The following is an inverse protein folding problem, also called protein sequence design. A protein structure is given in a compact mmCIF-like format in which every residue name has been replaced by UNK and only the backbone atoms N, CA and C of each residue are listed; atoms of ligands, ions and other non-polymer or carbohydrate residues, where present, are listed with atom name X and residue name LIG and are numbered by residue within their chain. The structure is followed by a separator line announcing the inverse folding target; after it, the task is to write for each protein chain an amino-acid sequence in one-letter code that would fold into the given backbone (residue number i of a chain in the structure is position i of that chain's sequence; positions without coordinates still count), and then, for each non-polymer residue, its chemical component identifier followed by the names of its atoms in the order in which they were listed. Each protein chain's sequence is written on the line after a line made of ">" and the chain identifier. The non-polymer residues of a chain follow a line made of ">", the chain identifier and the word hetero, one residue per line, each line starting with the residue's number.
data_IF_366867682967
#
_entry.id   IF_366867682967
#
_cell.length_a   1.000
_cell.length_b   1.000
_cell.length_c   1.000
_cell.angle_alpha   90.00
_cell.angle_beta   90.00
_cell.angle_gamma   90.00
#
_symmetry.space_group_name_H-M   'P 1'
#
loop_
_entity.id
_entity.type
_entity.pdbx_description
1 polymer ?
#
# COMPACT_ATOMS: atom_id res chain seq x y z
N UNK A 1 8.58 -18.34 -11.09
CA UNK A 1 7.11 -18.82 -9.78
C UNK A 1 7.19 -17.36 -8.87
N UNK A 2 5.88 -16.99 -9.05
CA UNK A 2 5.84 -15.76 -7.73
C UNK A 2 5.79 -15.96 -6.41
N UNK A 3 6.43 -15.22 -5.74
CA UNK A 3 6.48 -15.35 -4.68
C UNK A 3 4.86 -14.35 -4.14
N UNK A 4 5.18 -15.09 -2.66
CA UNK A 4 3.82 -13.93 -1.76
C UNK A 4 3.70 -12.49 -2.10
N UNK A 5 5.24 -12.35 -1.80
CA UNK A 5 5.54 -10.96 -1.93
C UNK A 5 5.14 -10.33 -3.27
N UNK A 6 5.58 -10.94 -4.20
CA UNK A 6 5.59 -10.29 -5.85
C UNK A 6 3.77 -10.25 -6.28
N UNK A 7 2.64 -10.37 -5.10
CA UNK A 7 1.62 -10.58 -5.56
C UNK A 7 1.21 -8.56 -5.21
N UNK A 8 0.47 -8.59 -6.26
CA UNK A 8 -0.42 -6.98 -6.71
C UNK A 8 -1.48 -6.44 -6.20
N UNK A 9 -1.79 -5.77 -5.65
CA UNK A 9 -2.80 -5.39 -4.46
C UNK A 9 -3.37 -3.60 -5.66
N UNK A 10 -5.28 -3.73 -5.47
CA UNK A 10 -5.31 -3.05 -5.66
C UNK A 10 -5.43 -1.92 -4.73
N UNK A 11 -6.13 -0.37 -4.89
CA UNK A 11 -6.15 0.27 -3.65
C UNK A 11 -7.27 -0.41 -3.04
N UNK A 12 -8.12 -0.45 -2.93
CA UNK A 12 -9.09 -1.42 -2.61
C UNK A 12 -8.77 -2.37 -1.05
N UNK A 13 -7.86 -3.13 -1.80
CA UNK A 13 -7.54 -4.24 -1.00
C UNK A 13 -6.30 -3.68 0.30
N UNK A 14 -5.15 -2.49 -0.21
CA UNK A 14 -4.79 -1.63 0.27
C UNK A 14 -5.51 -1.07 1.44
N UNK A 15 -6.49 -0.31 1.27
CA UNK A 15 -7.29 0.55 2.05
C UNK A 15 -7.65 -0.47 3.14
N UNK A 16 -8.26 -2.01 2.64
CA UNK A 16 -8.52 -2.37 3.69
C UNK A 16 -7.42 -3.41 4.92
N UNK A 17 -6.38 -3.49 3.83
CA UNK A 17 -4.88 -3.99 5.15
C UNK A 17 -4.52 -2.64 6.16
N UNK A 18 -4.79 -1.21 5.55
CA UNK A 18 -4.18 -0.42 5.85
C UNK A 18 -5.09 0.32 6.94
N UNK A 19 -6.53 0.33 7.36
CA UNK A 19 -7.66 0.50 7.87
C UNK A 19 -7.91 2.20 7.30
N UNK A 20 -7.51 2.66 5.80
CA UNK A 20 -7.98 3.86 5.11
C UNK A 20 -9.03 3.31 4.48
N UNK A 21 -9.40 4.62 3.64
CA UNK A 21 -10.44 4.34 2.52
C UNK A 21 -9.54 4.70 1.24
N UNK A 22 -9.99 4.11 0.00
CA UNK A 22 -9.41 3.69 -1.49
C UNK A 22 -8.16 5.37 -1.09
N UNK A 23 -9.92 6.38 -1.47
CA UNK A 23 -8.96 7.71 -1.65
C UNK A 23 -7.81 8.06 -1.56
N UNK A 24 -7.61 7.34 0.49
CA UNK A 24 -6.72 8.29 1.45
C UNK A 24 -5.69 7.21 0.27
N UNK A 25 -5.53 5.84 0.00
CA UNK A 25 -4.68 4.95 -0.57
C UNK A 25 -4.20 5.58 -1.68
N UNK A 26 -5.18 6.21 -2.67
CA UNK A 26 -4.56 6.61 -4.21
C UNK A 26 -3.83 7.98 -3.89
N UNK A 27 -4.36 8.73 -2.90
CA UNK A 27 -3.76 10.02 -2.55
C UNK A 27 -2.06 9.98 -1.94
N UNK A 28 -1.84 8.42 -1.17
CA UNK A 28 -0.54 8.22 -1.03
C UNK A 28 0.15 8.07 -2.19
N UNK A 29 -0.51 7.08 -2.98
CA UNK A 29 0.58 6.67 -3.77
C UNK A 29 0.84 7.86 -5.10
N UNK A 30 -0.21 9.02 -5.35
CA UNK A 30 0.05 10.10 -6.09
C UNK A 30 1.04 10.76 -5.33
N UNK A 31 1.32 11.03 -4.00
CA UNK A 31 2.33 11.50 -3.47
C UNK A 31 3.72 11.37 -3.44
N UNK A 32 3.63 9.54 -3.84
CA UNK A 32 4.69 9.06 -3.38
C UNK A 32 5.31 8.57 -2.05
N UNK A 33 4.25 8.80 -1.30
CA UNK A 33 4.50 8.29 0.24
C UNK A 33 4.40 7.05 0.46
N UNK A 34 3.50 6.16 -0.17
CA UNK A 34 2.93 4.64 -0.61
C UNK A 34 3.88 4.26 -1.57
N UNK A 35 4.41 3.07 -1.78
CA UNK A 35 5.20 2.80 -2.64
C UNK A 35 4.27 2.41 -3.68
N UNK A 36 3.63 2.71 -5.15
CA UNK A 36 2.99 2.26 -5.96
C UNK A 36 3.46 2.40 -7.30
N UNK A 37 2.54 1.41 -8.38
CA UNK A 37 2.93 2.22 -9.46
C UNK A 37 1.53 2.04 -10.23
N UNK A 38 1.24 2.70 -11.57
CA UNK A 38 0.50 2.54 -12.84
C UNK A 38 0.10 1.65 -13.27
N UNK A 39 -0.66 1.18 -13.95
CA UNK A 39 -0.73 -0.33 -14.75
C UNK A 39 -2.33 0.47 -15.55
N UNK A 40 -2.03 1.34 -16.23
CA UNK A 40 -3.33 1.66 -17.26
C UNK A 40 -3.49 3.01 -16.25
N UNK A 41 -4.77 3.08 -15.87
CA UNK A 41 -5.48 4.20 -14.70
C UNK A 41 -5.47 3.13 -13.83
N UNK A 42 -5.05 2.20 -13.34
CA UNK A 42 -5.21 1.88 -12.06
C UNK A 42 -3.80 1.87 -11.20
N UNK A 43 -4.04 1.93 -9.60
CA UNK A 43 -2.97 1.79 -9.05
C UNK A 43 -2.54 0.39 -8.77
N UNK A 44 -1.69 -0.14 -8.71
CA UNK A 44 -1.23 -1.54 -8.29
C UNK A 44 0.15 -1.19 -7.18
N UNK A 45 0.05 -2.00 -6.55
CA UNK A 45 0.80 -2.03 -4.68
C UNK A 45 1.49 -3.51 -4.37
N UNK A 46 2.42 -3.68 -4.34
CA UNK A 46 3.13 -4.62 -4.06
C UNK A 46 2.94 -4.99 -2.41
N UNK A 47 2.48 -6.49 -2.28
CA UNK A 47 2.24 -6.81 -0.74
C UNK A 47 3.43 -6.48 0.00
N UNK A 48 4.66 -7.15 -0.19
CA UNK A 48 5.88 -6.54 0.08
C UNK A 48 5.77 -5.09 0.72
N UNK A 49 5.53 -4.37 -0.06
CA UNK A 49 5.61 -2.79 0.05
C UNK A 49 4.35 -2.42 1.43
N UNK A 50 3.39 -2.86 0.77
CA UNK A 50 2.12 -2.69 1.98
C UNK A 50 2.59 -3.12 3.10
N UNK A 51 3.11 -4.15 3.38
CA UNK A 51 3.63 -5.20 4.52
C UNK A 51 4.28 -3.99 5.26
N UNK A 52 5.48 -3.67 4.62
CA UNK A 52 6.79 -2.79 5.19
C UNK A 52 5.80 -1.11 5.85
N UNK A 53 5.47 -0.55 4.75
CA UNK A 53 4.66 0.67 5.03
C UNK A 53 3.82 0.41 6.20
N UNK A 54 3.11 -0.76 6.78
CA UNK A 54 1.88 -0.79 7.45
C UNK A 54 3.22 -0.93 8.47
N UNK A 55 4.37 -1.99 9.05
CA UNK A 55 4.65 -2.19 9.95
C UNK A 55 5.61 -0.74 10.29
N UNK A 56 6.05 0.00 9.36
CA UNK A 56 6.69 1.27 9.73
C UNK A 56 5.59 2.04 9.98
N UNK A 57 4.35 2.27 10.27
CA UNK A 57 3.43 3.21 10.46
C UNK A 57 3.30 3.01 11.88
N UNK A 58 2.90 1.66 12.22
CA UNK A 58 2.33 0.77 13.50
C UNK A 58 3.90 1.15 14.37
N UNK A 59 4.73 1.10 13.46
CA UNK A 59 5.86 1.34 14.73
C UNK A 59 6.05 2.74 15.04
N UNK A 60 5.92 3.83 14.33
CA UNK A 60 5.70 5.11 14.87
C UNK A 60 4.67 5.26 15.60
N UNK A 61 3.48 4.79 15.48
CA UNK A 61 2.79 5.04 16.15
C UNK A 61 2.31 4.56 17.73
N UNK A 62 3.17 2.99 17.64
CA UNK A 62 3.89 2.72 19.07
C UNK A 62 4.42 3.66 19.94
N UNK A 63 5.45 4.51 19.04
CA UNK A 63 6.51 5.26 19.87
C UNK A 63 5.37 6.16 20.60
N UNK A 64 4.52 6.72 19.90
CA UNK A 64 3.86 7.71 20.42
C UNK A 64 2.73 7.10 21.21
#
# INVERSE_FOLDING_TARGET
>A
MADKDDILLNSREVAFLLDLSPDTVNELARRNILPAFKKGRQWRFRRRDIASFKRHVQGVSAAA
#
